data_IF_105873870612
#
_entry.id   IF_105873870612
#
_cell.length_a   1.000
_cell.length_b   1.000
_cell.length_c   1.000
_cell.angle_alpha   90.00
_cell.angle_beta   90.00
_cell.angle_gamma   90.00
#
_symmetry.space_group_name_H-M   'P 1'
#
loop_
_entity.id
_entity.type
_entity.pdbx_description
1 polymer ?
#
# COMPACT_ATOMS: atom_id res chain seq x y z
N UNK A 1 -27.14 14.39 2.61
CA UNK A 1 -26.36 13.49 3.28
C UNK A 1 -25.45 12.67 2.34
N UNK A 2 -23.75 12.65 2.60
CA UNK A 2 -23.33 11.94 1.18
C UNK A 2 -23.01 10.41 1.68
N UNK A 3 -24.02 9.31 1.01
CA UNK A 3 -24.12 8.06 1.41
C UNK A 3 -23.05 7.26 1.07
N UNK A 4 -21.60 7.50 1.77
CA UNK A 4 -20.51 7.08 1.85
C UNK A 4 -20.58 5.59 1.86
N UNK A 5 -21.27 4.82 2.75
CA UNK A 5 -21.27 3.48 2.84
C UNK A 5 -21.82 3.06 1.58
N UNK A 6 -22.59 3.44 0.84
CA UNK A 6 -23.23 3.11 -0.28
C UNK A 6 -22.11 2.78 -1.60
N UNK A 7 -21.49 4.20 -1.24
CA UNK A 7 -20.52 4.54 -2.35
C UNK A 7 -19.25 3.56 -2.31
N UNK A 8 -18.60 3.05 -1.03
CA UNK A 8 -18.17 2.26 -0.78
C UNK A 8 -18.82 0.37 -1.31
N UNK A 9 -19.18 0.34 -1.16
CA UNK A 9 -19.91 -0.75 -1.38
C UNK A 9 -19.64 -1.01 -2.99
N UNK A 10 -20.67 -0.14 -3.88
CA UNK A 10 -20.18 0.10 -5.14
C UNK A 10 -19.16 0.05 -5.80
N UNK A 11 -17.95 0.69 -4.63
CA UNK A 11 -16.70 0.99 -5.59
C UNK A 11 -15.62 -0.30 -5.68
N UNK A 12 -15.78 -1.88 -4.83
CA UNK A 12 -15.21 -2.61 -4.77
C UNK A 12 -13.86 -2.77 -4.14
N UNK A 13 -14.28 -1.52 -2.94
CA UNK A 13 -13.17 -1.62 -2.11
C UNK A 13 -13.90 -2.90 -1.34
N UNK A 14 -14.52 -2.48 -0.32
CA UNK A 14 -15.59 -3.32 0.21
C UNK A 14 -14.86 -4.79 0.50
N UNK A 15 -15.20 -5.25 -1.05
CA UNK A 15 -14.34 -6.46 -1.54
C UNK A 15 -12.94 -6.81 -1.04
N UNK A 16 -12.27 -5.67 -1.05
CA UNK A 16 -10.68 -5.98 -0.81
C UNK A 16 -10.25 -5.77 0.87
N UNK A 17 -11.49 -5.29 1.85
CA UNK A 17 -11.04 -5.53 3.19
C UNK A 17 -12.10 -5.91 4.17
N UNK A 18 -11.62 -6.16 5.57
CA UNK A 18 -12.07 -7.38 6.10
C UNK A 18 -11.59 -8.53 6.12
N UNK A 19 -11.93 -9.28 6.78
CA UNK A 19 -12.00 -11.24 7.01
C UNK A 19 -12.15 -11.85 6.04
N UNK A 20 -11.08 -12.90 5.54
CA UNK A 20 -11.73 -13.55 4.29
C UNK A 20 -12.96 -14.03 4.40
N UNK A 21 -13.72 -14.52 5.05
CA UNK A 21 -15.08 -15.45 5.20
C UNK A 21 -16.38 -14.39 5.98
N UNK A 22 -15.43 -13.45 6.33
CA UNK A 22 -16.48 -12.05 6.98
C UNK A 22 -17.65 -11.41 6.13
N UNK A 23 -18.42 -10.87 6.46
CA UNK A 23 -19.09 -9.65 5.67
C UNK A 23 -18.42 -8.94 4.91
N UNK A 24 -18.66 -7.81 4.09
CA UNK A 24 -17.69 -7.11 3.95
C UNK A 24 -17.73 -6.01 4.42
N UNK A 25 -16.63 -5.31 5.24
CA UNK A 25 -16.56 -4.04 5.46
C UNK A 25 -16.40 -3.17 5.61
N UNK A 26 -17.70 -1.75 5.81
CA UNK A 26 -17.57 -0.49 6.20
C UNK A 26 -17.07 0.11 6.92
N UNK A 27 -16.28 0.09 7.94
CA UNK A 27 -16.13 0.81 8.87
C UNK A 27 -15.17 1.91 7.92
N UNK A 28 -14.63 1.32 6.94
CA UNK A 28 -13.38 2.28 6.14
C UNK A 28 -13.79 3.39 4.96
N UNK A 29 -14.98 2.91 4.95
CA UNK A 29 -15.88 4.15 3.79
C UNK A 29 -15.23 6.02 3.93
N UNK A 30 -14.88 5.89 5.19
CA UNK A 30 -14.21 7.48 4.81
C UNK A 30 -12.86 7.66 4.02
N UNK A 31 -12.62 6.66 4.11
CA UNK A 31 -11.03 6.18 3.28
C UNK A 31 -11.47 6.36 1.57
N UNK A 32 -12.79 6.32 0.74
CA UNK A 32 -13.30 6.45 -0.43
C UNK A 32 -13.45 8.47 -0.80
N UNK A 33 -14.63 8.59 0.68
CA UNK A 33 -14.88 10.26 0.68
C UNK A 33 -12.87 10.60 0.42
N UNK A 34 -11.92 10.55 1.19
CA UNK A 34 -11.09 11.44 0.90
C UNK A 34 -10.24 10.94 -0.60
N UNK A 35 -10.14 9.77 -0.96
CA UNK A 35 -9.85 9.74 -2.11
C UNK A 35 -10.37 10.17 -3.39
N UNK A 36 -11.81 10.52 -3.65
CA UNK A 36 -12.78 11.62 -3.85
C UNK A 36 -12.22 12.95 -4.27
N UNK A 37 -12.06 13.44 -2.48
CA UNK A 37 -11.54 14.52 -2.16
C UNK A 37 -10.40 14.86 -3.61
N UNK A 38 -9.40 13.97 -3.06
CA UNK A 38 -8.11 14.00 -3.64
C UNK A 38 -8.45 13.84 -4.88
N UNK A 39 -9.01 13.20 -5.80
CA UNK A 39 -8.97 12.87 -7.24
C UNK A 39 -9.49 14.20 -7.97
N UNK A 40 -10.94 14.92 -6.85
CA UNK A 40 -11.13 16.19 -7.77
C UNK A 40 -9.83 17.16 -7.93
N UNK A 41 -9.52 17.25 -6.65
CA UNK A 41 -8.40 18.03 -6.44
C UNK A 41 -7.27 17.97 -7.53
N UNK A 42 -6.85 16.75 -8.02
CA UNK A 42 -5.76 16.33 -9.29
C UNK A 42 -6.91 16.98 -10.24
N UNK A 43 -8.14 16.10 -10.55
CA UNK A 43 -8.33 16.67 -11.52
C UNK A 43 -8.64 17.93 -12.41
N UNK A 44 -8.97 19.17 -11.41
CA UNK A 44 -8.81 20.48 -11.48
C UNK A 44 -8.18 20.89 -11.49
N UNK A 45 -6.66 20.46 -11.27
CA UNK A 45 -4.89 21.07 -11.22
C UNK A 45 -4.91 20.35 -13.29
N UNK A 46 -5.13 19.21 -13.17
CA UNK A 46 -4.45 18.64 -14.49
C UNK A 46 -5.79 18.83 -15.87
N UNK A 47 -6.92 19.12 -15.30
CA UNK A 47 -7.55 19.25 -16.32
C UNK A 47 -7.87 17.48 -16.93
N UNK A 48 -8.28 16.77 -15.82
CA UNK A 48 -8.61 15.21 -16.51
C UNK A 48 -9.41 14.54 -15.74
N UNK A 49 -10.40 13.65 -16.05
CA UNK A 49 -10.93 13.13 -14.98
C UNK A 49 -10.38 11.62 -14.05
N UNK A 50 -10.83 12.27 -12.68
CA UNK A 50 -10.24 10.69 -12.29
C UNK A 50 -11.22 9.72 -11.26
N UNK A 51 -11.15 8.92 -11.45
CA UNK A 51 -12.24 7.83 -10.84
C UNK A 51 -11.54 7.48 -9.90
N UNK A 52 -11.79 7.48 -8.37
CA UNK A 52 -11.01 7.39 -7.33
C UNK A 52 -11.73 5.71 -7.05
N UNK A 53 -12.95 5.33 -7.10
CA UNK A 53 -13.17 4.24 -6.79
C UNK A 53 -12.51 2.86 -8.23
N UNK A 54 -12.34 3.04 -9.52
CA UNK A 54 -11.91 3.02 -10.49
C UNK A 54 -10.62 2.52 -10.20
N UNK A 55 -9.77 3.97 -9.95
CA UNK A 55 -8.18 3.94 -9.66
C UNK A 55 -7.59 3.07 -8.46
N UNK A 56 -8.20 2.75 -7.16
CA UNK A 56 -8.35 2.49 -6.41
C UNK A 56 -8.31 0.79 -6.04
N UNK A 57 -9.28 0.24 -7.06
CA UNK A 57 -10.19 -1.06 -7.07
C UNK A 57 -9.98 -1.94 -8.33
N UNK A 58 -9.80 -1.07 -9.48
CA UNK A 58 -9.56 -1.65 -10.90
C UNK A 58 -8.84 -2.73 -11.17
N UNK A 59 -7.51 -2.66 -10.84
CA UNK A 59 -6.53 -3.88 -10.45
C UNK A 59 -6.70 -4.98 -9.58
N UNK A 60 -7.27 -4.50 -8.70
CA UNK A 60 -7.43 -5.96 -7.86
C UNK A 60 -8.92 -6.31 -8.79
N UNK A 61 -9.44 -6.31 -9.10
CA UNK A 61 -10.83 -6.31 -9.93
C UNK A 61 -10.30 -7.14 -11.19
N UNK A 62 -9.26 -7.03 -11.64
CA UNK A 62 -8.69 -7.49 -12.64
C UNK A 62 -7.62 -8.91 -12.61
N UNK A 63 -7.33 -8.78 -11.56
CA UNK A 63 -6.57 -9.82 -10.70
C UNK A 63 -7.51 -10.61 -9.94
N UNK A 64 -8.02 -10.74 -10.05
CA UNK A 64 -8.98 -11.26 -9.36
C UNK A 64 -8.90 -11.66 -7.50
N UNK A 65 -8.76 -10.66 -7.06
CA UNK A 65 -7.45 -10.22 -5.83
C UNK A 65 -9.37 -10.32 -4.98
N UNK A 66 -9.23 -10.86 -3.94
CA UNK A 66 -10.42 -10.94 -2.52
C UNK A 66 -9.54 -10.34 -0.99
N UNK A 67 -10.32 -9.90 -0.25
CA UNK A 67 -10.39 -9.52 1.07
C UNK A 67 -9.36 -10.90 1.60
N UNK A 68 -8.05 -10.57 2.40
CA UNK A 68 -7.09 -12.00 2.77
C UNK A 68 -7.28 -11.79 4.48
N UNK A 69 -7.65 -10.53 5.37
CA UNK A 69 -8.17 -9.99 6.30
C UNK A 69 -6.61 -9.12 7.29
N UNK A 70 -5.90 -10.56 7.34
CA UNK A 70 -4.44 -9.95 8.21
C UNK A 70 -3.36 -10.07 6.91
N UNK A 71 -3.75 -10.58 5.82
CA UNK A 71 -2.94 -10.79 4.42
C UNK A 71 -3.24 -9.66 3.53
N UNK A 72 -1.93 -8.73 2.59
CA UNK A 72 -2.32 -8.31 1.74
C UNK A 72 -2.86 -8.93 0.83
N UNK A 73 -3.89 -7.88 -0.57
CA UNK A 73 -4.68 -8.08 -1.57
C UNK A 73 -3.49 -9.43 -2.37
N UNK A 74 -2.16 -9.35 -2.33
CA UNK A 74 -1.54 -10.07 -3.31
C UNK A 74 -0.53 -11.26 -2.41
N UNK A 75 -0.65 -11.53 -1.53
CA UNK A 75 -0.63 -12.77 -0.64
C UNK A 75 0.89 -12.77 0.08
N UNK A 76 1.24 -11.59 -0.66
CA UNK A 76 3.26 -11.66 -0.24
C UNK A 76 3.46 -10.78 1.17
N UNK A 77 2.23 -10.06 1.99
CA UNK A 77 2.71 -9.00 3.09
C UNK A 77 2.12 -9.93 4.21
N UNK A 78 2.06 -10.05 5.63
CA UNK A 78 1.29 -10.61 6.42
C UNK A 78 1.60 -9.75 7.58
N UNK A 79 0.23 -9.15 8.87
CA UNK A 79 0.45 -8.43 9.79
C UNK A 79 0.58 -9.98 10.68
N UNK A 80 1.19 -9.52 11.43
CA UNK A 80 1.78 -10.61 12.43
C UNK A 80 2.26 -10.01 13.60
N UNK A 81 1.27 -10.73 14.67
CA UNK A 81 1.19 -10.66 16.28
C UNK A 81 2.50 -10.74 16.74
N UNK A 82 3.02 -9.66 17.51
CA UNK A 82 4.16 -10.09 18.56
C UNK A 82 3.93 -9.85 19.66
N UNK A 83 4.64 -10.25 20.81
CA UNK A 83 4.31 -10.09 22.42
C UNK A 83 3.93 -8.82 22.81
N UNK A 84 4.42 -7.44 22.27
CA UNK A 84 4.13 -6.45 22.99
C UNK A 84 3.25 -5.40 21.62
N UNK A 85 3.22 -6.24 20.48
CA UNK A 85 2.80 -5.39 19.26
C UNK A 85 2.06 -6.16 18.05
N UNK A 86 2.54 -5.49 16.53
CA UNK A 86 2.27 -6.12 15.41
C UNK A 86 3.31 -5.66 14.72
N UNK A 87 3.58 -6.78 13.84
CA UNK A 87 4.65 -6.15 12.34
C UNK A 87 4.24 -6.44 11.55
N UNK A 88 4.59 -5.93 9.91
CA UNK A 88 4.15 -6.25 8.54
C UNK A 88 5.31 -6.88 8.13
N UNK A 89 5.40 -7.92 8.07
CA UNK A 89 6.42 -8.44 6.79
C UNK A 89 5.99 -9.05 5.54
N UNK A 90 6.76 -8.67 4.62
CA UNK A 90 6.91 -9.11 3.04
C UNK A 90 7.83 -10.01 2.72
N UNK A 91 6.92 -11.03 1.75
CA UNK A 91 8.28 -11.85 1.42
C UNK A 91 7.43 -12.21 0.39
N UNK A 92 7.88 -10.89 -0.78
CA UNK A 92 7.79 -10.85 -1.88
C UNK A 92 8.69 -11.73 -3.52
N UNK A 93 10.13 -11.69 -2.94
CA UNK A 93 11.27 -11.58 -3.41
C UNK A 93 11.40 -13.25 -3.27
N UNK A 94 11.84 -14.10 -4.51
CA UNK A 94 12.72 -14.98 -3.69
C UNK A 94 13.84 -15.31 -2.49
N UNK A 95 14.39 -14.64 -2.67
CA UNK A 95 15.46 -13.81 -1.86
C UNK A 95 14.74 -13.90 -0.16
N UNK A 96 13.94 -12.82 -0.13
CA UNK A 96 12.69 -12.85 0.89
C UNK A 96 13.16 -14.48 1.72
N UNK A 97 11.99 -15.01 0.87
CA UNK A 97 12.21 -16.76 1.01
C UNK A 97 13.19 -17.20 1.53
N UNK A 98 14.36 -17.27 0.74
CA UNK A 98 15.54 -17.98 0.94
C UNK A 98 16.07 -17.47 2.52
N UNK A 99 15.96 -16.18 2.77
CA UNK A 99 16.18 -15.74 4.38
C UNK A 99 15.45 -16.10 5.35
N UNK A 100 14.29 -16.69 5.22
CA UNK A 100 13.21 -17.00 6.75
C UNK A 100 14.50 -17.82 7.19
N UNK A 101 15.17 -19.19 6.80
CA UNK A 101 15.97 -20.14 7.63
C UNK A 101 16.59 -18.71 8.82
N UNK A 102 17.54 -18.36 8.47
CA UNK A 102 18.38 -17.40 9.04
C UNK A 102 17.59 -16.34 9.70
N UNK A 103 16.30 -15.87 9.65
CA UNK A 103 15.30 -15.05 10.09
C UNK A 103 14.57 -16.13 11.97
N UNK A 104 14.57 -17.03 11.24
CA UNK A 104 14.01 -18.24 12.45
C UNK A 104 15.14 -18.64 13.30
N UNK A 105 16.21 -18.44 12.63
CA UNK A 105 17.42 -19.31 13.37
C UNK A 105 17.35 -20.43 13.64
N UNK A 106 16.86 -21.14 12.13
CA UNK A 106 16.43 -22.46 12.18
C UNK A 106 16.22 -23.41 10.87
N UNK A 107 17.19 -24.30 10.60
CA UNK A 107 17.34 -24.93 8.84
C UNK A 107 16.49 -25.75 9.17
N UNK A 108 15.17 -25.92 9.48
CA UNK A 108 14.26 -26.55 9.11
C UNK A 108 13.16 -26.62 8.22
N UNK A 109 12.97 -27.36 7.16
CA UNK A 109 12.20 -26.93 5.99
C UNK A 109 10.87 -27.29 6.43
N UNK A 110 10.07 -25.68 6.01
CA UNK A 110 8.74 -25.68 6.82
C UNK A 110 7.90 -26.12 5.68
N UNK A 111 8.20 -25.83 4.20
CA UNK A 111 7.61 -25.98 3.21
C UNK A 111 6.80 -24.31 3.01
N UNK A 112 5.85 -23.88 3.75
CA UNK A 112 4.83 -22.81 3.95
C UNK A 112 5.70 -22.25 5.16
N UNK A 113 6.42 -21.05 4.89
CA UNK A 113 7.15 -20.29 5.96
C UNK A 113 6.39 -19.77 7.28
N UNK A 114 5.01 -19.23 6.40
CA UNK A 114 4.69 -18.62 7.28
C UNK A 114 4.19 -19.07 8.49
N UNK A 115 3.14 -20.11 8.92
CA UNK A 115 3.25 -20.47 10.26
C UNK A 115 4.59 -20.40 11.23
N UNK A 116 5.37 -21.25 10.71
CA UNK A 116 7.10 -21.02 12.23
C UNK A 116 7.01 -19.55 12.03
N UNK A 117 7.12 -18.76 10.75
CA UNK A 117 7.45 -16.75 10.85
C UNK A 117 6.31 -16.40 12.04
N UNK A 118 4.79 -16.97 12.34
CA UNK A 118 4.09 -16.37 12.78
C UNK A 118 4.40 -16.99 14.22
N UNK A 119 4.47 -17.87 14.84
CA UNK A 119 4.77 -19.01 15.74
C UNK A 119 6.53 -18.08 16.72
N UNK A 120 6.90 -18.13 15.79
CA UNK A 120 8.38 -17.30 16.39
C UNK A 120 8.19 -15.37 16.08
N UNK A 121 8.11 -14.90 15.47
CA UNK A 121 7.20 -13.58 16.15
C UNK A 121 6.53 -13.43 17.33
N UNK A 122 5.46 -14.16 17.48
CA UNK A 122 4.45 -14.21 18.79
C UNK A 122 4.94 -13.69 20.13
N UNK A 123 6.12 -14.38 20.04
CA UNK A 123 6.84 -15.04 21.44
C UNK A 123 8.15 -13.59 21.56
N UNK A 124 8.43 -13.20 20.45
CA UNK A 124 9.57 -11.73 20.60
C UNK A 124 9.04 -10.51 20.59
N UNK A 125 9.54 -9.52 20.82
CA UNK A 125 9.37 -8.36 21.03
C UNK A 125 9.20 -7.51 19.55
N UNK A 126 8.09 -6.71 19.38
CA UNK A 126 7.96 -6.38 18.05
C UNK A 126 9.41 -5.89 17.00
N UNK A 127 10.24 -4.95 18.26
CA UNK A 127 11.24 -4.23 18.36
C UNK A 127 12.79 -5.56 17.90
N UNK A 128 12.37 -6.62 17.98
CA UNK A 128 13.40 -7.79 17.76
C UNK A 128 13.21 -8.65 16.51
N UNK A 129 11.90 -8.39 16.35
CA UNK A 129 11.21 -8.87 15.03
C UNK A 129 11.67 -8.04 14.03
N UNK A 130 11.45 -6.50 13.91
CA UNK A 130 11.85 -5.72 12.90
C UNK A 130 13.64 -5.72 12.76
N UNK A 131 13.86 -5.63 14.29
CA UNK A 131 15.85 -5.14 13.95
C UNK A 131 16.10 -6.35 13.27
N UNK A 132 15.71 -7.76 13.09
CA UNK A 132 16.59 -8.89 12.49
C UNK A 132 15.89 -8.58 10.93
N UNK A 133 14.79 -8.57 10.87
CA UNK A 133 14.12 -8.58 9.47
C UNK A 133 15.19 -7.36 8.71
N UNK A 134 15.10 -6.17 9.08
CA UNK A 134 16.28 -4.95 8.38
C UNK A 134 17.82 -5.53 8.64
N UNK A 135 18.28 -6.39 9.32
CA UNK A 135 19.38 -7.30 9.17
C UNK A 135 19.51 -8.00 8.19
N UNK A 136 18.32 -8.87 7.06
CA UNK A 136 17.93 -9.62 6.74
C UNK A 136 17.89 -9.11 5.28
N UNK A 137 17.56 -7.28 5.16
CA UNK A 137 16.83 -7.01 4.15
C UNK A 137 15.68 -7.13 3.68
N UNK A 138 15.16 -7.74 4.72
CA UNK A 138 14.00 -7.71 4.65
C UNK A 138 12.66 -6.50 4.94
N UNK A 139 11.45 -6.67 4.46
CA UNK A 139 10.84 -5.33 4.33
C UNK A 139 9.60 -5.91 5.51
N UNK A 140 10.28 -4.92 6.48
CA UNK A 140 9.83 -5.40 8.00
C UNK A 140 9.44 -3.75 8.39
N UNK A 141 8.17 -3.74 9.10
CA UNK A 141 7.84 -2.64 9.84
C UNK A 141 7.34 -2.96 11.09
N UNK A 142 7.04 -2.08 11.85
CA UNK A 142 6.10 -2.00 13.47
C UNK A 142 4.94 -1.14 12.86
N UNK A 143 3.82 -1.60 13.46
CA UNK A 143 3.06 -1.01 13.44
C UNK A 143 2.75 -0.21 14.09
N UNK A 144 2.52 1.55 13.92
CA UNK A 144 2.16 2.50 13.72
C UNK A 144 4.04 3.14 14.55
N UNK A 145 4.97 2.56 13.43
CA UNK A 145 6.18 3.14 14.26
C UNK A 145 6.76 4.79 13.44
N UNK A 146 5.77 4.89 12.18
CA UNK A 146 5.59 6.13 11.30
C UNK A 146 4.69 6.96 12.07
N UNK A 147 4.79 8.31 12.22
CA UNK A 147 3.77 9.27 12.45
C UNK A 147 3.73 9.57 11.29
N UNK A 148 2.56 10.39 10.94
CA UNK A 148 1.98 10.88 9.82
C UNK A 148 2.83 12.84 9.91
N UNK A 149 3.38 12.81 8.84
CA UNK A 149 4.02 13.97 8.84
C UNK A 149 3.34 14.79 7.38
N UNK A 150 3.65 16.00 7.53
CA UNK A 150 2.95 17.38 6.79
C UNK A 150 4.31 17.00 5.50
N UNK A 151 3.79 16.85 4.15
CA UNK A 151 5.32 16.69 3.30
C UNK A 151 6.05 17.91 3.20
N UNK A 152 7.34 18.14 3.25
CA UNK A 152 8.63 19.18 3.68
C UNK A 152 8.53 20.15 2.38
N UNK A 153 7.96 20.80 2.17
CA UNK A 153 8.05 22.08 1.06
C UNK A 153 9.57 23.08 0.81
N UNK A 154 10.30 22.81 0.40
CA UNK A 154 11.41 23.55 0.29
C UNK A 154 11.24 24.39 -1.06
N UNK A 155 11.21 25.58 -1.11
CA UNK A 155 11.36 26.70 -2.29
C UNK A 155 13.02 26.51 -3.02
N UNK A 156 13.27 25.95 -3.55
CA UNK A 156 14.60 25.67 -4.61
C UNK A 156 14.97 26.72 -5.96
N UNK A 157 14.27 28.18 -5.57
CA UNK A 157 14.34 29.12 -7.21
C UNK A 157 12.75 29.85 -6.63
N UNK A 158 12.82 31.16 -7.82
CA UNK A 158 11.74 31.87 -7.91
C UNK A 158 10.76 31.20 -7.72
N UNK A 159 9.13 31.48 -7.71
CA UNK A 159 8.18 31.13 -8.51
C UNK A 159 7.93 31.83 -10.05
N UNK A 160 7.37 30.49 -10.45
CA UNK A 160 7.19 30.68 -11.98
C UNK A 160 5.57 30.41 -12.06
N UNK A 161 4.75 31.50 -12.88
CA UNK A 161 3.33 30.71 -13.83
C UNK A 161 3.39 29.19 -13.77
N UNK A 162 2.18 28.76 -13.31
CA UNK A 162 2.07 27.61 -14.18
C UNK A 162 2.02 27.32 -15.44
N UNK A 163 2.96 25.95 -15.81
CA UNK A 163 2.85 25.53 -17.19
C UNK A 163 1.93 24.67 -17.56
N UNK A 164 1.60 24.81 -18.75
CA UNK A 164 0.63 23.34 -19.51
C UNK A 164 1.14 22.11 -19.20
N UNK A 165 0.61 21.18 -18.74
CA UNK A 165 1.10 20.03 -18.44
C UNK A 165 1.08 19.26 -19.96
N UNK A 166 0.22 19.37 -20.74
CA UNK A 166 0.11 19.23 -22.14
C UNK A 166 1.64 19.65 -23.12
N UNK A 167 2.29 18.55 -23.48
CA UNK A 167 3.83 18.27 -24.50
C UNK A 167 4.52 18.65 -23.23
N UNK A 168 4.54 18.79 -22.12
CA UNK A 168 5.99 18.58 -21.52
C UNK A 168 6.65 16.97 -20.87
N UNK A 169 7.66 17.05 -21.59
CA UNK A 169 8.55 15.53 -21.09
C UNK A 169 8.38 15.55 -19.38
N UNK A 170 8.49 14.21 -19.00
CA UNK A 170 8.26 14.00 -17.63
C UNK A 170 9.30 12.88 -17.56
N UNK A 171 10.22 13.06 -16.50
CA UNK A 171 10.91 11.46 -16.62
C UNK A 171 10.42 11.23 -14.64
N UNK A 172 9.52 9.94 -15.24
CA UNK A 172 9.65 9.06 -13.63
C UNK A 172 10.48 8.21 -12.95
N UNK A 173 11.00 8.95 -11.55
CA UNK A 173 12.23 8.39 -11.43
C UNK A 173 11.39 8.07 -10.36
N UNK A 174 10.68 7.74 -9.95
CA UNK A 174 9.54 7.29 -8.58
C UNK A 174 10.12 5.69 -7.66
N UNK A 175 10.52 5.52 -7.14
CA UNK A 175 11.28 4.22 -6.68
C UNK A 175 10.51 3.28 -5.89
N UNK A 176 8.77 3.52 -6.03
CA UNK A 176 7.46 2.45 -5.76
C UNK A 176 6.40 3.08 -5.76
N UNK A 177 5.19 2.38 -6.07
CA UNK A 177 3.73 2.36 -5.30
C UNK A 177 2.82 3.68 -5.85
N UNK A 178 3.14 5.27 -5.81
CA UNK A 178 2.52 6.51 -6.81
C UNK A 178 3.16 6.80 -7.84
N UNK A 179 4.56 6.33 -8.24
CA UNK A 179 4.77 6.54 -9.75
C UNK A 179 3.80 6.31 -10.83
N UNK A 180 3.51 5.08 -11.20
CA UNK A 180 2.92 4.86 -12.65
C UNK A 180 1.29 5.64 -12.10
N UNK A 181 0.77 5.75 -11.32
CA UNK A 181 -0.57 6.68 -11.06
C UNK A 181 -0.06 7.87 -11.82
N UNK A 182 0.59 8.60 -10.87
CA UNK A 182 1.53 9.44 -11.12
C UNK A 182 1.79 10.01 -12.74
N UNK A 183 2.30 9.13 -12.93
CA UNK A 183 2.49 8.90 -15.08
C UNK A 183 1.58 8.89 -15.54
N UNK A 184 0.90 8.26 -15.22
CA UNK A 184 -0.41 7.91 -16.02
C UNK A 184 -1.54 9.16 -16.28
N UNK A 185 -1.61 9.72 -14.87
CA UNK A 185 -2.52 11.02 -14.57
C UNK A 185 -2.15 12.24 -15.43
N UNK A 186 -0.57 12.67 -15.54
CA UNK A 186 0.47 13.40 -16.32
C UNK A 186 0.09 13.19 -18.00
N UNK A 187 0.25 11.56 -18.22
CA UNK A 187 0.14 11.27 -19.63
C UNK A 187 -1.54 11.70 -20.25
N UNK A 188 -2.54 11.25 -19.50
CA UNK A 188 -3.95 11.45 -19.64
C UNK A 188 -3.78 13.23 -20.22
N UNK A 189 -3.18 14.02 -19.37
CA UNK A 189 -3.22 15.22 -19.48
C UNK A 189 -2.18 16.04 -20.55
N UNK A 190 -2.11 15.03 -21.10
CA UNK A 190 -1.14 15.12 -22.27
C UNK A 190 0.73 15.56 -22.22
N UNK A 191 1.13 15.04 -20.78
CA UNK A 191 2.35 15.05 -21.34
C UNK A 191 3.32 13.83 -21.65
N UNK A 192 4.15 13.45 -21.91
CA UNK A 192 4.77 12.09 -22.13
C UNK A 192 5.85 11.86 -21.42
N UNK A 193 5.27 10.90 -20.75
CA UNK A 193 6.15 10.49 -18.97
C UNK A 193 6.94 9.24 -19.71
#
# INVERSE_FOLDING_TARGET
MNDTAGAWGRSGLAWLTGAPDGPPDFSRSGVLARAEAVAASIGERLGVRVEAAITLSGRAALAGLRRRGRISAGGATRLLPTRDGWCALTLSRPDDVAAVPALLESDADTGDPWPAVADWAAVRSCSAVVGRGVLLDLPVAALGEATAEPPRVTVTGPRCPPRAVTGLLVADLSSMWAGPLCGGLLAAAGATV
#
